data_IF_004567356123
#
_entry.id   IF_004567356123
#
_cell.length_a   1.000
_cell.length_b   1.000
_cell.length_c   1.000
_cell.angle_alpha   90.00
_cell.angle_beta   90.00
_cell.angle_gamma   90.00
#
_symmetry.space_group_name_H-M   'P 1'
#
loop_
_entity.id
_entity.type
_entity.pdbx_description
1 polymer ?
#
# COMPACT_ATOMS: atom_id res chain seq x y z
N UNK A 1 -1.72 19.79 -21.08
CA UNK A 1 -1.39 18.30 -20.29
C UNK A 1 -0.75 17.84 -18.39
N UNK A 2 0.25 19.05 -18.56
CA UNK A 2 0.61 19.43 -17.40
C UNK A 2 0.05 19.70 -15.82
N UNK A 3 -1.25 20.27 -16.06
CA UNK A 3 -2.17 20.91 -15.48
C UNK A 3 -3.05 19.91 -15.02
N UNK A 4 -3.69 19.18 -15.83
CA UNK A 4 -4.48 18.28 -15.87
C UNK A 4 -3.56 16.56 -14.87
N UNK A 5 -2.03 16.26 -15.27
CA UNK A 5 -1.34 15.45 -14.56
C UNK A 5 -1.13 15.74 -13.16
N UNK A 6 -1.14 17.16 -12.85
CA UNK A 6 -0.77 17.73 -11.50
C UNK A 6 -2.11 17.56 -10.71
N UNK A 7 -3.28 17.70 -11.26
CA UNK A 7 -4.65 17.75 -11.22
C UNK A 7 -5.41 16.05 -10.35
N UNK A 8 -4.42 15.47 -11.36
CA UNK A 8 -4.77 13.96 -11.27
C UNK A 8 -4.21 13.05 -9.67
N UNK A 9 -2.91 13.83 -10.29
CA UNK A 9 -1.61 13.22 -8.74
C UNK A 9 -1.89 14.12 -8.05
N UNK A 10 -2.66 14.89 -7.36
CA UNK A 10 -2.72 15.49 -6.69
C UNK A 10 -4.44 14.14 -5.30
N UNK A 11 -5.33 14.32 -6.79
CA UNK A 11 -6.05 13.33 -6.16
C UNK A 11 -6.01 11.87 -5.69
N UNK A 12 -4.64 11.66 -6.68
CA UNK A 12 -4.29 10.26 -5.88
C UNK A 12 -3.17 10.04 -4.72
N UNK A 13 -2.73 11.55 -4.58
CA UNK A 13 -2.12 11.60 -2.98
C UNK A 13 -2.71 10.97 -2.02
N UNK A 14 -4.20 10.86 -1.50
CA UNK A 14 -4.81 10.17 -0.52
C UNK A 14 -4.87 8.82 -0.50
N UNK A 15 -5.08 8.28 -1.86
CA UNK A 15 -4.91 6.79 -1.90
C UNK A 15 -3.54 6.13 -1.89
N UNK A 16 -2.78 6.74 -2.60
CA UNK A 16 -0.90 6.38 -2.55
C UNK A 16 -0.87 6.35 -0.81
N UNK A 17 -1.06 7.52 -0.19
CA UNK A 17 -0.44 8.39 1.07
C UNK A 17 -0.88 7.07 2.24
N UNK A 18 -2.32 6.36 2.14
CA UNK A 18 -3.21 5.43 2.91
C UNK A 18 -2.57 4.30 2.74
N UNK A 19 -1.91 3.74 1.73
CA UNK A 19 -0.86 2.07 1.36
C UNK A 19 0.41 2.45 2.01
N UNK A 20 0.91 4.09 1.95
CA UNK A 20 2.26 4.01 2.17
C UNK A 20 2.41 3.66 3.55
N UNK A 21 1.44 4.73 4.47
CA UNK A 21 1.22 4.88 6.00
C UNK A 21 0.62 3.27 6.36
N UNK A 22 0.34 2.79 5.88
CA UNK A 22 -0.20 0.98 6.42
C UNK A 22 1.20 0.61 5.74
N UNK A 23 1.70 0.29 5.03
CA UNK A 23 3.09 -0.29 4.86
C UNK A 23 3.88 0.09 5.67
N UNK A 24 4.66 0.99 6.21
CA UNK A 24 5.22 1.65 6.75
C UNK A 24 4.93 1.54 8.37
N UNK A 25 4.14 1.27 8.68
CA UNK A 25 3.51 1.39 9.99
C UNK A 25 3.64 -0.75 10.40
N UNK A 26 3.46 -1.73 8.85
CA UNK A 26 3.45 -2.95 8.82
C UNK A 26 4.88 -3.07 9.22
N UNK A 27 6.06 -2.80 8.54
CA UNK A 27 7.25 -3.14 8.52
C UNK A 27 7.89 -2.69 9.84
N UNK A 28 7.38 -1.68 10.18
CA UNK A 28 8.01 -1.07 11.47
C UNK A 28 7.77 -1.64 12.50
N UNK A 29 6.17 -2.72 12.46
CA UNK A 29 5.73 -3.37 13.86
C UNK A 29 7.03 -4.39 13.60
N UNK A 30 6.89 -5.65 12.05
CA UNK A 30 7.60 -6.35 12.32
C UNK A 30 9.44 -5.90 12.39
N UNK A 31 9.62 -4.92 12.17
CA UNK A 31 11.41 -4.83 12.65
C UNK A 31 11.29 -4.73 14.32
N UNK A 32 10.50 -4.20 14.98
CA UNK A 32 9.85 -3.95 16.23
C UNK A 32 9.92 -4.80 16.95
N UNK A 33 8.99 -5.75 16.91
CA UNK A 33 8.79 -7.22 17.25
C UNK A 33 9.42 -8.62 17.42
N UNK A 34 10.11 -8.81 18.49
CA UNK A 34 11.16 -10.00 18.05
C UNK A 34 10.45 -11.45 17.12
N UNK A 35 11.18 -12.21 16.75
CA UNK A 35 10.88 -13.20 16.27
C UNK A 35 11.39 -14.39 17.10
N UNK A 36 11.71 -15.43 16.58
CA UNK A 36 12.84 -16.53 17.06
C UNK A 36 13.03 -17.25 16.22
N UNK A 37 14.07 -18.21 15.99
CA UNK A 37 15.03 -18.57 15.13
C UNK A 37 14.93 -20.36 15.39
N UNK A 38 15.46 -21.14 14.51
CA UNK A 38 15.20 -22.39 14.38
C UNK A 38 15.99 -22.89 16.06
N UNK A 39 16.82 -22.22 16.59
CA UNK A 39 17.77 -22.46 18.03
C UNK A 39 16.83 -21.94 18.92
N UNK A 40 15.88 -20.94 19.37
CA UNK A 40 15.06 -20.52 20.16
C UNK A 40 16.10 -19.19 20.36
N UNK A 41 16.97 -19.01 19.89
CA UNK A 41 17.48 -17.40 20.12
C UNK A 41 16.73 -16.39 19.65
N UNK A 42 16.30 -15.14 20.21
CA UNK A 42 15.72 -13.85 19.35
C UNK A 42 16.12 -13.91 18.09
N UNK A 43 15.31 -13.27 17.49
CA UNK A 43 15.65 -13.15 16.14
C UNK A 43 14.79 -11.75 15.64
N UNK A 44 15.80 -10.64 15.15
CA UNK A 44 14.39 -9.32 14.98
C UNK A 44 15.03 -9.38 13.05
N UNK A 45 14.09 -8.67 12.42
CA UNK A 45 14.08 -8.54 11.17
C UNK A 45 14.68 -7.17 10.94
N UNK A 46 14.86 -7.37 10.30
CA UNK A 46 15.62 -5.82 9.12
C UNK A 46 14.87 -5.47 8.31
N UNK A 47 14.80 -4.11 7.84
CA UNK A 47 13.39 -3.11 7.63
C UNK A 47 13.48 -3.92 6.14
N UNK A 48 14.51 -4.89 5.54
CA UNK A 48 14.79 -5.34 4.07
C UNK A 48 13.73 -6.59 4.14
N UNK A 49 14.24 -7.68 5.33
CA UNK A 49 13.43 -8.89 5.28
C UNK A 49 11.48 -8.62 6.01
N UNK A 50 11.62 -7.53 6.73
CA UNK A 50 9.88 -7.00 7.33
C UNK A 50 9.38 -6.45 5.98
N UNK A 51 9.77 -5.82 5.02
CA UNK A 51 9.37 -5.20 4.07
C UNK A 51 8.95 -5.88 2.63
N UNK A 52 9.92 -6.93 2.76
CA UNK A 52 9.74 -8.45 1.70
C UNK A 52 8.38 -8.85 2.21
N UNK A 53 8.30 -9.37 3.29
CA UNK A 53 7.09 -10.07 3.81
C UNK A 53 6.11 -9.11 3.93
N UNK A 54 5.90 -7.61 4.00
CA UNK A 54 4.83 -7.23 4.04
C UNK A 54 4.74 -6.97 2.79
N UNK A 55 5.28 -6.91 1.58
CA UNK A 55 4.66 -6.88 0.15
C UNK A 55 4.28 -8.02 -0.57
N UNK A 56 4.19 -9.62 -0.09
CA UNK A 56 3.63 -10.43 -0.36
C UNK A 56 2.51 -10.67 0.31
N UNK A 57 2.52 -10.05 1.88
CA UNK A 57 1.77 -10.13 2.08
C UNK A 57 0.01 -9.16 2.12
N UNK A 58 0.82 -8.17 2.10
CA UNK A 58 -0.21 -7.31 1.62
C UNK A 58 -1.03 -7.14 -0.52
N UNK A 59 -0.17 -7.82 -0.65
CA UNK A 59 -0.39 -8.16 -2.23
C UNK A 59 -1.51 -9.45 -2.23
N UNK A 60 -1.76 -10.16 -1.21
CA UNK A 60 -2.57 -11.48 -0.53
C UNK A 60 -2.17 -12.56 -1.48
N UNK A 61 -0.46 -12.39 -1.79
CA UNK A 61 0.31 -13.53 -2.35
C UNK A 61 0.46 -14.86 -1.17
N UNK A 62 0.95 -14.66 -0.25
CA UNK A 62 1.16 -15.25 1.17
C UNK A 62 1.94 -16.65 0.60
N UNK A 63 3.76 -16.30 0.78
CA UNK A 63 4.33 -17.37 0.90
C UNK A 63 4.62 -17.79 2.20
N UNK A 64 4.07 -17.25 3.02
CA UNK A 64 4.01 -17.94 4.57
C UNK A 64 4.82 -17.30 5.52
N UNK A 65 5.03 -17.70 6.58
CA UNK A 65 5.94 -17.36 7.57
C UNK A 65 7.42 -17.40 7.24
N UNK A 66 8.28 -16.20 6.92
CA UNK A 66 9.83 -16.57 6.32
C UNK A 66 10.96 -15.48 6.95
N UNK A 67 12.29 -15.77 7.27
CA UNK A 67 12.83 -16.65 7.20
C UNK A 67 12.37 -18.18 8.47
N UNK A 68 11.73 -17.60 9.46
CA UNK A 68 11.81 -18.10 10.44
C UNK A 68 10.18 -18.34 10.73
N UNK A 69 9.36 -19.40 11.32
CA UNK A 69 8.14 -19.25 12.27
C UNK A 69 7.74 -18.34 12.87
N UNK A 70 6.60 -17.52 12.96
CA UNK A 70 5.93 -16.15 13.81
C UNK A 70 6.11 -16.67 15.04
N UNK A 71 6.45 -15.56 15.67
CA UNK A 71 6.20 -15.86 16.79
C UNK A 71 3.90 -15.87 17.49
N UNK A 72 3.87 -15.86 18.39
CA UNK A 72 2.59 -15.19 18.94
C UNK A 72 2.38 -13.75 18.92
N UNK A 73 2.65 -13.39 19.10
CA UNK A 73 2.95 -11.73 18.91
C UNK A 73 3.10 -10.82 17.23
N UNK A 74 4.39 -11.85 17.13
CA UNK A 74 4.04 -11.47 15.44
C UNK A 74 3.04 -11.66 14.85
N UNK A 75 2.40 -13.28 14.74
CA UNK A 75 0.98 -13.56 14.31
C UNK A 75 0.05 -12.58 14.79
N UNK A 76 -0.40 -12.04 15.62
CA UNK A 76 -0.97 -11.48 16.03
C UNK A 76 -1.12 -9.77 15.23
N UNK A 77 0.47 -9.49 15.37
CA UNK A 77 0.70 -8.31 14.32
C UNK A 77 -0.03 -8.30 12.62
N UNK A 78 0.57 -9.80 12.57
CA UNK A 78 0.30 -10.07 10.60
C UNK A 78 -1.49 -9.90 10.63
N UNK A 79 -2.04 -10.21 11.42
CA UNK A 79 -3.71 -10.46 11.63
C UNK A 79 -4.18 -9.34 11.67
N UNK A 80 -3.79 -8.00 12.62
CA UNK A 80 -4.03 -6.86 12.35
C UNK A 80 -4.03 -5.97 10.84
N UNK A 81 -2.87 -6.81 10.75
CA UNK A 81 -2.03 -5.74 8.73
C UNK A 81 -2.55 -6.51 7.89
N UNK A 82 -3.18 -7.84 7.51
CA UNK A 82 -3.84 -8.67 6.80
C UNK A 82 -4.90 -7.34 6.50
N UNK A 83 -5.90 -7.39 7.70
CA UNK A 83 -7.09 -6.51 7.40
C UNK A 83 -6.91 -5.02 6.96
N UNK A 84 -5.76 -4.29 7.76
CA UNK A 84 -5.66 -3.41 7.12
C UNK A 84 -5.18 -3.29 6.20
N UNK A 85 -3.84 -3.70 5.23
CA UNK A 85 -3.57 -4.06 3.97
C UNK A 85 -4.82 -4.09 2.79
N UNK A 86 -5.63 -5.20 3.12
CA UNK A 86 -6.86 -5.51 2.76
C UNK A 86 -8.33 -3.91 2.02
N UNK A 87 -8.23 -3.53 3.33
CA UNK A 87 -9.07 -2.69 3.44
C UNK A 87 -8.33 -1.06 2.77
N UNK A 88 -7.09 -1.19 3.38
CA UNK A 88 -6.39 0.06 2.08
C UNK A 88 -6.37 0.06 0.40
N UNK A 89 -6.05 -1.35 0.22
CA UNK A 89 -5.98 -1.60 -1.53
C UNK A 89 -7.78 -1.23 -1.46
N UNK A 90 -8.81 -1.85 -0.87
CA UNK A 90 -10.08 -1.54 -1.21
C UNK A 90 -10.40 -0.11 -1.63
N UNK A 91 -10.31 0.26 -0.70
CA UNK A 91 -10.37 2.35 -0.60
C UNK A 91 -9.34 2.80 -1.97
N UNK A 92 -8.41 2.51 -1.71
CA UNK A 92 -7.37 2.79 -2.74
C UNK A 92 -7.41 2.66 -4.23
N UNK A 93 -8.25 1.07 -4.77
CA UNK A 93 -8.51 0.97 -6.22
C UNK A 93 -9.84 1.59 -6.38
N UNK A 94 -10.84 1.07 -5.20
CA UNK A 94 -12.07 2.76 -5.33
C UNK A 94 -11.64 3.80 -5.69
N UNK A 95 -11.26 4.40 -4.69
CA UNK A 95 -10.97 5.39 -5.11
C UNK A 95 -9.99 6.20 -6.64
N UNK A 96 -9.34 5.07 -7.02
CA UNK A 96 -9.01 5.31 -8.14
C UNK A 96 -10.19 5.41 -9.26
N UNK A 97 -10.73 4.06 -9.41
CA UNK A 97 -11.71 4.06 -10.13
C UNK A 97 -12.85 4.59 -9.93
N UNK A 98 -13.01 5.43 -9.52
CA UNK A 98 -14.12 6.68 -8.75
C UNK A 98 -13.89 7.93 -9.37
N UNK A 99 -11.99 8.20 -9.68
CA UNK A 99 -11.50 9.46 -10.29
C UNK A 99 -11.82 9.18 -11.84
N UNK A 100 -11.80 7.97 -12.70
CA UNK A 100 -11.91 7.82 -14.01
C UNK A 100 -13.42 7.97 -14.43
N UNK A 101 -14.17 7.48 -13.13
CA UNK A 101 -15.87 7.71 -13.86
C UNK A 101 -15.99 9.32 -13.73
N UNK A 102 -15.16 10.18 -13.05
CA UNK A 102 -15.93 11.09 -12.48
C UNK A 102 -16.03 12.11 -14.12
N UNK A 103 -17.18 12.54 -14.07
CA UNK A 103 -17.77 13.13 -15.09
C UNK A 103 -17.07 14.46 -15.40
N UNK A 104 -16.61 15.30 -14.20
CA UNK A 104 -15.49 16.61 -14.24
C UNK A 104 -14.47 15.90 -14.51
N UNK A 105 -13.88 15.45 -14.72
CA UNK A 105 -12.43 15.13 -15.01
C UNK A 105 -12.59 14.83 -16.84
N UNK A 106 -13.48 13.96 -17.35
CA UNK A 106 -13.58 14.05 -18.73
C UNK A 106 -14.02 15.30 -19.21
N UNK A 107 -14.40 16.50 -18.38
CA UNK A 107 -15.13 17.62 -18.99
C UNK A 107 -13.79 18.73 -18.95
N UNK A 108 -12.58 18.19 -18.23
CA UNK A 108 -11.25 19.13 -18.13
C UNK A 108 -10.73 18.70 -19.35
N UNK A 109 -10.61 17.49 -19.50
CA UNK A 109 -9.86 16.67 -20.39
C UNK A 109 -10.32 17.56 -21.75
N UNK A 110 -11.54 17.03 -21.98
CA UNK A 110 -12.45 17.73 -23.32
C UNK A 110 -11.89 19.36 -23.42
N UNK A 111 -12.30 19.67 -22.56
CA UNK A 111 -11.37 21.65 -22.53
C UNK A 111 -9.93 21.57 -22.90
N UNK A 112 -9.15 20.75 -22.44
CA UNK A 112 -7.54 20.46 -22.67
C UNK A 112 -7.10 20.20 -24.28
N UNK A 113 -8.18 19.14 -24.65
CA UNK A 113 -8.16 18.73 -26.05
C UNK A 113 -8.54 20.12 -27.10
N UNK A 114 -9.81 20.39 -26.51
CA UNK A 114 -10.14 21.39 -27.77
C UNK A 114 -9.56 22.54 -27.78
N UNK A 115 -8.79 23.40 -27.01
CA UNK A 115 -8.16 24.25 -26.67
C UNK A 115 -6.50 24.13 -26.99
N UNK A 116 -6.49 23.18 -27.56
CA UNK A 116 -5.62 22.36 -28.20
C UNK A 116 -5.35 21.81 -29.92
N UNK A 117 -6.75 21.86 -29.99
CA UNK A 117 -7.44 21.81 -31.76
C UNK A 117 -7.43 23.07 -32.39
N UNK A 118 -7.85 24.57 -31.54
CA UNK A 118 -8.50 25.66 -32.01
C UNK A 118 -7.20 26.40 -32.51
N UNK A 119 -5.79 25.94 -31.54
CA UNK A 119 -4.78 26.87 -31.57
C UNK A 119 -3.98 26.06 -33.14
#
# INVERSE_FOLDING_TARGET
MGHVFYLLLRRLRAPFLTIIVIYSISTLGFVLIPGVDDQGNPYRMDFFHAFYFVSFMGSTIGFGEIPYPFTAAQRAWTMVMIYATVIGWLYSIGKILSLFQDPSFNRLMRRTTFARRVR
#
